data_IF_264922799273
#
_entry.id   IF_264922799273
#
_cell.length_a   1.000
_cell.length_b   1.000
_cell.length_c   1.000
_cell.angle_alpha   90.00
_cell.angle_beta   90.00
_cell.angle_gamma   90.00
#
_symmetry.space_group_name_H-M   'P 1'
#
loop_
_entity.id
_entity.type
_entity.pdbx_description
1 polymer ?
#
# COMPACT_ATOMS: atom_id res chain seq x y z
N UNK A 1 1.14 4.14 -29.01
CA UNK A 1 0.19 3.83 -30.55
C UNK A 1 1.44 3.27 -31.71
N UNK A 2 2.42 4.07 -31.92
CA UNK A 2 3.47 4.24 -32.46
C UNK A 2 4.24 3.10 -32.81
N UNK A 3 4.64 3.11 -31.71
CA UNK A 3 5.43 1.19 -31.68
C UNK A 3 4.90 0.20 -32.02
N UNK A 4 3.59 0.04 -31.26
CA UNK A 4 2.76 -0.87 -32.06
C UNK A 4 1.86 -0.97 -33.08
N UNK A 5 2.22 -0.10 -34.00
CA UNK A 5 1.20 0.74 -35.16
C UNK A 5 -0.22 -0.21 -35.47
N UNK A 6 -1.13 0.14 -33.61
CA UNK A 6 -2.08 -0.02 -33.61
C UNK A 6 -2.79 1.06 -32.67
N UNK A 7 -4.22 2.05 -33.48
CA UNK A 7 -4.96 3.03 -32.32
C UNK A 7 -5.55 1.87 -31.35
N UNK A 8 -5.40 2.86 -30.12
CA UNK A 8 -5.50 2.72 -28.99
C UNK A 8 -6.80 3.30 -28.50
N UNK A 9 -6.35 4.43 -28.62
CA UNK A 9 -7.43 5.59 -28.40
C UNK A 9 -7.88 6.09 -29.48
N UNK A 10 -9.75 6.55 -29.73
CA UNK A 10 -10.11 7.54 -30.55
C UNK A 10 -11.39 8.39 -29.53
N UNK A 11 -11.16 9.76 -30.65
CA UNK A 11 -11.49 11.10 -29.71
C UNK A 11 -13.13 10.56 -30.53
N UNK A 12 -13.89 11.30 -29.60
CA UNK A 12 -15.17 11.20 -30.13
C UNK A 12 -15.65 13.01 -29.70
N UNK A 13 -15.25 13.88 -30.43
CA UNK A 13 -15.62 15.23 -29.98
C UNK A 13 -14.42 15.93 -29.33
N UNK A 14 -15.55 15.71 -27.35
CA UNK A 14 -14.76 16.15 -26.22
C UNK A 14 -14.50 15.20 -25.32
N UNK A 15 -14.43 13.64 -25.83
CA UNK A 15 -14.37 12.42 -25.43
C UNK A 15 -13.22 11.91 -26.02
N UNK A 16 -12.42 10.98 -25.63
CA UNK A 16 -11.33 9.82 -25.75
C UNK A 16 -11.93 8.75 -25.41
N UNK A 17 -12.34 7.57 -25.76
CA UNK A 17 -12.74 6.27 -26.07
C UNK A 17 -11.74 5.43 -25.80
N UNK A 18 -11.73 4.35 -25.50
CA UNK A 18 -10.70 2.67 -26.05
C UNK A 18 -11.45 2.05 -26.88
N UNK A 19 -10.49 1.71 -27.53
CA UNK A 19 -10.96 0.94 -28.97
C UNK A 19 -10.55 -0.68 -28.34
N UNK A 20 -11.29 -1.91 -28.91
CA UNK A 20 -11.49 -3.02 -28.16
C UNK A 20 -9.72 -3.41 -28.37
N UNK A 21 -8.81 -3.36 -28.86
CA UNK A 21 -7.28 -3.27 -29.08
C UNK A 21 -6.77 -2.61 -27.53
N UNK A 22 -7.15 -1.06 -27.43
CA UNK A 22 -7.05 -0.57 -25.80
C UNK A 22 -7.32 -1.61 -24.45
N UNK A 23 -8.86 -1.89 -24.65
CA UNK A 23 -9.55 -2.69 -23.63
C UNK A 23 -8.91 -4.08 -23.24
N UNK A 24 -8.42 -5.28 -24.61
CA UNK A 24 -7.53 -6.26 -24.65
C UNK A 24 -6.20 -5.81 -24.04
N UNK A 25 -5.27 -4.85 -24.29
CA UNK A 25 -3.96 -4.66 -23.79
C UNK A 25 -3.75 -4.23 -22.52
N UNK A 26 -5.25 -3.40 -22.05
CA UNK A 26 -4.96 -2.82 -20.60
C UNK A 26 -5.25 -3.51 -19.25
N UNK A 27 -5.46 -5.09 -19.56
CA UNK A 27 -5.60 -5.91 -18.49
C UNK A 27 -4.03 -6.78 -18.38
N UNK A 28 -3.34 -6.13 -19.50
CA UNK A 28 -2.10 -7.53 -19.43
C UNK A 28 -1.26 -6.34 -18.96
N UNK A 29 -1.28 -5.30 -19.49
CA UNK A 29 -0.63 -3.98 -18.95
C UNK A 29 -0.96 -3.39 -17.36
N UNK A 30 -2.11 -3.81 -16.82
CA UNK A 30 -2.39 -3.75 -15.66
C UNK A 30 -1.50 -4.36 -14.60
N UNK A 31 -1.76 -5.67 -14.79
CA UNK A 31 -0.86 -7.20 -14.50
C UNK A 31 0.54 -6.98 -14.64
N UNK A 32 0.95 -6.31 -15.46
CA UNK A 32 2.81 -6.44 -15.95
C UNK A 32 3.34 -5.60 -14.74
N UNK A 33 2.35 -4.07 -14.59
CA UNK A 33 2.33 -2.58 -13.80
C UNK A 33 2.29 -3.45 -12.36
N UNK A 34 1.46 -4.30 -11.85
CA UNK A 34 1.01 -5.36 -10.87
C UNK A 34 2.55 -5.78 -10.32
N UNK A 35 3.26 -6.76 -11.34
CA UNK A 35 4.20 -7.79 -10.66
C UNK A 35 5.34 -6.50 -11.01
N UNK A 36 5.86 -5.75 -11.73
CA UNK A 36 7.12 -5.00 -11.66
C UNK A 36 6.83 -3.98 -10.14
N UNK A 37 5.72 -3.83 -9.49
CA UNK A 37 5.52 -2.87 -8.43
C UNK A 37 5.84 -3.67 -7.18
N UNK A 38 5.50 -5.02 -7.28
CA UNK A 38 5.97 -6.20 -6.35
C UNK A 38 7.25 -6.65 -6.38
N UNK A 39 7.46 -6.42 -7.52
CA UNK A 39 9.21 -6.68 -7.50
C UNK A 39 10.23 -5.87 -7.25
N UNK A 40 9.81 -4.19 -7.63
CA UNK A 40 10.40 -3.30 -6.47
C UNK A 40 9.87 -3.00 -5.49
N UNK A 41 9.10 -3.37 -4.74
CA UNK A 41 8.62 -3.64 -3.30
C UNK A 41 9.31 -4.86 -2.84
N UNK A 42 9.99 -6.01 -3.43
CA UNK A 42 10.58 -7.22 -2.78
C UNK A 42 12.11 -6.08 -2.32
N UNK A 43 12.47 -6.08 -3.50
CA UNK A 43 14.09 -5.54 -4.07
C UNK A 43 13.97 -4.28 -2.74
N UNK A 44 12.89 -3.46 -2.71
CA UNK A 44 13.19 -2.17 -1.72
C UNK A 44 12.89 -2.72 -0.38
N UNK A 45 12.38 -3.69 0.30
CA UNK A 45 11.75 -4.58 1.02
C UNK A 45 12.50 -5.40 1.81
N UNK A 46 13.74 -5.79 0.98
CA UNK A 46 14.87 -6.59 1.34
C UNK A 46 15.76 -5.88 2.21
N UNK A 47 15.66 -4.35 2.69
CA UNK A 47 16.92 -3.33 3.01
C UNK A 47 16.07 -3.35 4.04
N UNK A 48 14.14 -3.59 4.81
CA UNK A 48 13.17 -3.32 5.21
C UNK A 48 13.30 -4.11 6.87
N UNK A 49 13.71 -4.86 6.63
CA UNK A 49 14.04 -5.91 7.94
C UNK A 49 13.50 -5.45 8.97
N UNK A 50 13.68 -4.15 9.62
CA UNK A 50 13.83 -3.38 10.73
C UNK A 50 12.14 -2.74 11.03
N UNK A 51 11.91 -2.28 9.48
CA UNK A 51 11.19 -0.97 9.67
C UNK A 51 9.77 -1.42 10.10
N UNK A 52 8.83 -1.20 10.70
CA UNK A 52 7.24 -1.40 11.30
C UNK A 52 6.62 -0.02 10.98
N UNK A 53 5.94 -0.23 10.39
CA UNK A 53 4.72 1.33 9.81
C UNK A 53 3.75 0.76 11.03
N UNK A 54 3.21 0.81 11.73
CA UNK A 54 2.11 0.45 13.16
C UNK A 54 1.20 2.09 13.08
N UNK A 55 -0.04 1.59 12.50
CA UNK A 55 -1.38 2.44 12.62
C UNK A 55 -2.29 2.28 13.94
N UNK A 56 -2.59 2.84 15.01
CA UNK A 56 -2.79 2.87 16.00
C UNK A 56 -4.21 3.32 16.43
N UNK A 57 -5.16 3.36 17.01
CA UNK A 57 -6.23 4.06 17.93
C UNK A 57 -5.39 5.33 18.58
N UNK A 58 -5.65 6.32 18.93
CA UNK A 58 -5.23 7.32 19.23
C UNK A 58 -5.11 6.95 20.71
N UNK A 59 -5.82 6.08 21.51
CA UNK A 59 -6.03 6.13 23.09
C UNK A 59 -5.06 4.68 22.98
N UNK A 60 -5.19 3.52 22.47
CA UNK A 60 -4.08 2.78 22.49
C UNK A 60 -2.80 3.12 22.36
N UNK A 61 -2.50 3.92 21.43
CA UNK A 61 -1.02 4.78 21.42
C UNK A 61 -0.50 4.95 22.22
N UNK A 62 -1.61 6.19 23.18
CA UNK A 62 -1.19 6.88 24.38
C UNK A 62 -1.15 5.88 25.74
N UNK A 63 -2.00 5.27 25.93
CA UNK A 63 -2.36 4.86 26.67
C UNK A 63 -1.70 3.23 27.05
N UNK A 64 -1.33 2.53 26.34
CA UNK A 64 -0.85 1.04 26.12
C UNK A 64 0.48 1.21 25.22
N UNK A 65 0.45 1.67 24.47
CA UNK A 65 1.75 1.52 23.38
C UNK A 65 2.76 2.07 23.89
N UNK A 66 2.79 3.50 24.14
CA UNK A 66 3.79 4.25 24.43
C UNK A 66 4.38 3.89 25.55
N UNK A 67 3.81 3.86 26.62
CA UNK A 67 4.44 3.50 27.95
C UNK A 67 4.94 1.79 28.08
N UNK A 68 5.08 0.61 27.39
CA UNK A 68 5.64 -0.17 26.84
C UNK A 68 6.88 0.50 25.82
N UNK A 69 7.26 1.01 25.00
CA UNK A 69 8.01 1.44 23.80
C UNK A 69 9.41 1.05 24.13
N UNK A 70 9.70 1.34 25.12
CA UNK A 70 11.09 0.88 25.87
C UNK A 70 11.23 -0.24 25.89
N UNK A 71 10.44 -1.46 26.27
CA UNK A 71 10.41 -2.73 26.55
C UNK A 71 10.53 -3.21 25.14
N UNK A 72 9.96 -2.98 24.25
CA UNK A 72 9.74 -2.91 22.75
C UNK A 72 11.59 -2.83 22.16
N UNK A 73 11.88 -1.92 22.41
CA UNK A 73 13.17 -1.69 22.07
C UNK A 73 14.21 -2.87 22.57
N UNK A 74 13.82 -2.90 23.32
CA UNK A 74 14.60 -3.68 24.07
C UNK A 74 14.54 -5.50 23.67
N UNK A 75 13.63 -5.85 23.49
CA UNK A 75 13.63 -6.76 22.73
C UNK A 75 13.55 -7.58 21.07
N UNK A 76 13.25 -5.90 20.51
CA UNK A 76 13.68 -5.62 18.73
C UNK A 76 14.87 -4.09 18.83
N UNK A 77 16.26 -4.10 19.31
CA UNK A 77 16.69 -3.55 18.87
C UNK A 77 16.78 -3.03 17.66
N UNK A 78 16.81 -3.51 16.63
CA UNK A 78 17.14 -3.52 15.40
C UNK A 78 15.78 -2.56 14.93
N UNK A 79 14.41 -2.89 16.01
CA UNK A 79 13.20 -2.38 14.64
C UNK A 79 13.11 -0.95 14.91
N UNK A 80 12.80 0.11 13.72
CA UNK A 80 12.62 1.28 13.54
C UNK A 80 10.83 1.53 13.66
N UNK A 81 10.22 1.32 14.78
CA UNK A 81 8.96 1.61 14.78
C UNK A 81 8.34 3.05 14.32
N UNK A 82 7.63 3.28 13.24
CA UNK A 82 6.83 4.34 12.48
C UNK A 82 5.23 4.20 13.62
N UNK A 83 4.81 4.69 14.12
CA UNK A 83 3.70 4.72 15.00
C UNK A 83 2.91 6.20 14.26
N UNK A 84 1.57 6.15 13.69
CA UNK A 84 0.76 6.70 12.64
C UNK A 84 -0.37 6.62 14.06
N UNK A 85 -1.30 7.63 14.06
CA UNK A 85 -2.42 7.52 14.78
C UNK A 85 -3.39 8.43 13.69
N UNK A 86 -4.58 7.13 13.37
CA UNK A 86 -5.83 7.57 12.42
C UNK A 86 -6.77 6.23 12.99
N UNK A 87 -8.00 7.23 12.91
CA UNK A 87 -9.14 6.61 13.25
C UNK A 87 -9.79 5.71 12.22
N UNK A 88 -9.59 5.71 10.97
CA UNK A 88 -9.80 5.11 9.87
C UNK A 88 -9.18 4.03 9.09
N UNK A 89 -9.86 2.68 9.16
CA UNK A 89 -8.97 1.58 8.83
C UNK A 89 -8.18 1.81 7.35
N UNK A 90 -6.72 1.45 7.12
CA UNK A 90 -6.03 1.81 6.48
C UNK A 90 -5.86 0.58 5.18
N UNK A 91 -5.79 1.27 3.95
CA UNK A 91 -5.51 0.07 2.78
C UNK A 91 -4.09 -0.78 2.48
N UNK A 92 -4.18 -1.38 3.09
CA UNK A 92 -2.85 -2.38 3.25
C UNK A 92 -1.90 -2.70 1.79
N UNK A 93 -3.23 -2.59 0.50
CA UNK A 93 -2.50 -2.58 -0.75
C UNK A 93 -1.44 -1.34 -1.16
N UNK A 94 -2.42 -0.20 -0.56
CA UNK A 94 -1.91 1.11 -0.92
C UNK A 94 -1.56 1.77 0.01
N UNK A 95 -1.68 1.91 1.28
CA UNK A 95 -0.85 2.17 2.45
C UNK A 95 0.44 2.13 2.82
N UNK A 96 1.23 2.86 3.31
CA UNK A 96 2.70 2.12 4.08
C UNK A 96 2.66 1.82 5.56
N UNK A 97 1.91 0.65 5.42
CA UNK A 97 1.29 0.73 7.15
C UNK A 97 1.07 -0.83 7.10
N UNK A 98 1.94 -1.33 7.26
CA UNK A 98 2.54 -2.81 8.12
C UNK A 98 1.29 -3.68 9.36
N UNK A 99 0.73 -3.04 10.00
CA UNK A 99 -0.41 -3.49 10.67
C UNK A 99 -1.12 -2.40 11.57
N UNK A 100 -2.26 -2.02 11.80
CA UNK A 100 -3.19 -1.67 12.42
C UNK A 100 -3.77 -2.11 13.76
N UNK A 101 -4.08 -1.44 15.07
CA UNK A 101 -4.87 -1.46 15.79
C UNK A 101 -5.40 -0.64 15.71
N UNK A 102 -6.87 -0.81 15.90
CA UNK A 102 -8.36 0.00 16.14
C UNK A 102 -8.99 -0.97 17.15
N UNK A 103 -9.71 0.00 17.78
CA UNK A 103 -11.25 -0.28 18.29
C UNK A 103 -12.40 -0.41 17.39
N UNK A 104 -12.67 -1.60 17.38
CA UNK A 104 -14.70 -1.87 16.74
C UNK A 104 -15.32 -2.91 16.99
N UNK A 105 -16.15 -3.23 16.55
CA UNK A 105 -16.93 -4.81 16.77
C UNK A 105 -16.73 -5.48 16.01
N UNK A 106 -16.01 -5.82 15.09
CA UNK A 106 -15.40 -6.77 13.54
C UNK A 106 -15.85 -5.70 12.72
N UNK A 107 -16.52 -7.11 11.80
CA UNK A 107 -16.47 -6.55 10.31
C UNK A 107 -14.91 -5.96 9.68
N UNK A 108 -14.21 -6.43 9.47
CA UNK A 108 -12.73 -6.35 9.12
C UNK A 108 -12.80 -6.76 7.69
N UNK A 109 -12.19 -5.63 6.55
CA UNK A 109 -12.56 -6.23 5.07
C UNK A 109 -11.14 -7.45 5.10
#
# INVERSE_FOLDING_TARGET
>A
EDTLQVTLFERKGRSIELTESAILLSHYVKAGFDEFSEGVRRVTKSNYRDRINLNASPYFATHYLLPRLSLFREILPGADLRLTTMVYLPDFGRDDIDMTVQWGYGGWP
#
